data_IF_571090833371
#
_entry.id   IF_571090833371
#
_cell.length_a   1.000
_cell.length_b   1.000
_cell.length_c   1.000
_cell.angle_alpha   90.00
_cell.angle_beta   90.00
_cell.angle_gamma   90.00
#
_symmetry.space_group_name_H-M   'P 1'
#
loop_
_entity.id
_entity.type
_entity.pdbx_description
1 polymer ?
#
# COMPACT_ATOMS: atom_id res chain seq x y z
N UNK A 1 2.79 16.12 -2.88
CA UNK A 1 2.02 15.49 -2.65
C UNK A 1 2.26 14.42 -3.87
N UNK A 2 1.83 12.56 -3.32
CA UNK A 2 2.03 11.44 -3.85
C UNK A 2 0.88 10.57 -4.33
N UNK A 3 0.93 10.21 -5.53
CA UNK A 3 -0.65 9.48 -6.55
C UNK A 3 0.06 8.10 -5.94
N UNK A 4 -0.70 7.46 -5.07
CA UNK A 4 -0.42 6.30 -4.29
C UNK A 4 -1.10 4.92 -5.33
N UNK A 5 -2.56 5.10 -6.11
CA UNK A 5 -2.76 4.49 -6.26
C UNK A 5 -4.23 4.70 -7.24
N UNK A 6 -4.60 4.22 -8.45
CA UNK A 6 -5.64 4.85 -9.09
C UNK A 6 -6.15 3.67 -9.77
N UNK A 7 -7.53 4.09 -10.60
CA UNK A 7 -8.51 3.07 -11.65
C UNK A 7 -7.67 2.95 -12.56
N UNK A 8 -6.93 3.59 -13.40
CA UNK A 8 -6.34 3.18 -14.39
C UNK A 8 -5.31 2.35 -14.35
N UNK A 9 -5.19 1.64 -13.44
CA UNK A 9 -3.90 -0.07 -13.21
C UNK A 9 -2.51 0.93 -12.89
N UNK A 10 -1.86 0.03 -14.03
CA UNK A 10 -0.45 0.43 -13.83
C UNK A 10 0.12 1.35 -14.86
N UNK A 11 0.65 2.07 -14.42
CA UNK A 11 1.80 3.28 -14.69
C UNK A 11 3.10 3.39 -14.46
N UNK A 12 3.80 3.83 -15.75
CA UNK A 12 5.08 4.06 -15.13
C UNK A 12 5.57 4.56 -16.62
N UNK A 13 6.17 6.07 -16.04
CA UNK A 13 7.26 6.64 -17.04
C UNK A 13 8.15 7.34 -16.26
N UNK A 14 9.17 8.02 -16.72
CA UNK A 14 10.31 9.11 -15.77
C UNK A 14 10.11 9.69 -15.51
N UNK A 15 8.61 10.35 -14.80
CA UNK A 15 7.95 11.04 -14.16
C UNK A 15 7.07 10.32 -12.84
N UNK A 16 6.64 8.91 -13.36
CA UNK A 16 5.59 9.08 -12.77
C UNK A 16 5.47 6.97 -12.62
N UNK A 17 5.07 6.95 -11.75
CA UNK A 17 5.15 5.52 -11.07
C UNK A 17 3.59 4.80 -10.96
N UNK A 18 2.60 4.35 -10.56
CA UNK A 18 1.65 4.08 -9.94
C UNK A 18 1.50 2.10 -10.09
N UNK A 19 1.39 1.87 -9.01
CA UNK A 19 1.29 2.07 -7.88
C UNK A 19 2.51 3.10 -7.14
N UNK A 20 2.38 3.62 -6.00
CA UNK A 20 3.74 4.22 -5.63
C UNK A 20 4.85 2.96 -4.94
N UNK A 21 6.23 2.95 -5.94
CA UNK A 21 6.82 1.57 -5.35
C UNK A 21 7.08 1.25 -3.68
N UNK A 22 6.79 2.58 -2.99
CA UNK A 22 6.88 2.34 -1.40
C UNK A 22 5.87 2.27 -0.81
N UNK A 23 4.24 2.32 -1.26
CA UNK A 23 3.38 2.99 -0.59
C UNK A 23 3.16 1.56 0.33
N UNK A 24 3.05 0.02 0.19
CA UNK A 24 3.05 -1.19 0.48
C UNK A 24 3.73 -1.33 1.77
N UNK A 25 4.77 -0.53 1.98
CA UNK A 25 5.56 -0.90 3.18
C UNK A 25 5.44 0.51 4.07
N UNK A 26 4.64 1.39 3.96
CA UNK A 26 4.61 2.47 5.26
C UNK A 26 2.90 2.82 5.43
N UNK A 27 3.05 2.31 6.54
CA UNK A 27 1.54 2.63 7.63
C UNK A 27 0.90 3.56 7.89
N UNK A 28 1.37 4.90 7.46
CA UNK A 28 0.43 5.88 7.51
C UNK A 28 0.29 6.29 5.99
N UNK A 29 0.40 5.71 4.93
CA UNK A 29 -0.41 5.60 3.71
C UNK A 29 -1.52 3.89 4.04
N UNK A 30 -1.32 3.41 4.10
CA UNK A 30 -2.05 1.91 4.38
C UNK A 30 -3.24 2.12 5.31
N UNK A 31 -3.02 2.84 6.42
CA UNK A 31 -4.36 2.96 7.61
C UNK A 31 -4.98 3.46 7.24
N UNK A 32 -4.64 4.86 7.11
CA UNK A 32 -6.09 5.36 6.12
C UNK A 32 -6.54 5.15 4.89
N UNK A 33 -5.85 4.69 4.43
CA UNK A 33 -6.47 4.17 2.65
C UNK A 33 -7.37 2.93 3.61
N UNK A 34 -7.15 1.74 4.21
CA UNK A 34 -8.01 1.15 4.62
C UNK A 34 -9.09 1.24 5.62
N UNK A 35 -9.08 2.59 6.12
CA UNK A 35 -10.34 3.21 6.08
C UNK A 35 -11.40 4.08 5.20
N UNK A 36 -11.09 4.22 4.29
CA UNK A 36 -11.71 4.36 3.00
C UNK A 36 -12.23 3.69 1.76
N UNK A 37 -11.27 3.02 1.71
CA UNK A 37 -11.03 2.07 0.28
C UNK A 37 -10.88 0.76 0.92
N UNK A 38 -10.89 -0.61 1.95
CA UNK A 38 -10.66 -1.29 2.38
C UNK A 38 -10.25 -2.17 1.38
N UNK A 39 -11.05 -2.33 0.27
CA UNK A 39 -11.56 -3.44 -1.31
C UNK A 39 -10.86 -3.15 -2.06
N UNK A 40 -10.27 -2.27 -1.97
CA UNK A 40 -9.57 -1.81 -3.31
C UNK A 40 -8.55 -2.51 -3.56
N UNK A 41 -8.09 -2.90 -4.47
CA UNK A 41 -6.90 -4.13 -5.38
C UNK A 41 -5.61 -3.63 -5.55
N UNK A 42 -4.34 -3.81 -4.67
CA UNK A 42 -3.11 -3.25 -5.63
C UNK A 42 -3.20 -4.04 -7.23
N UNK A 43 -3.17 -3.54 -8.07
CA UNK A 43 -3.01 -4.25 -9.12
C UNK A 43 -1.41 -5.27 -9.29
N UNK A 44 -0.54 -5.06 -8.48
CA UNK A 44 0.70 -5.85 -8.53
C UNK A 44 0.67 -7.07 -7.44
N UNK A 45 -0.43 -6.83 -6.78
CA UNK A 45 -0.28 -8.07 -5.65
C UNK A 45 -1.61 -8.81 -6.19
N UNK A 46 -2.79 -8.24 -6.20
CA UNK A 46 -4.38 -8.31 -6.43
C UNK A 46 -4.76 -8.42 -5.08
N UNK A 47 -4.37 -8.02 -3.86
CA UNK A 47 -4.58 -8.03 -2.52
C UNK A 47 -5.04 -6.89 -2.30
N UNK A 48 -5.72 -7.05 -1.02
CA UNK A 48 -6.80 -5.65 -1.29
C UNK A 48 -6.28 -4.96 -0.28
N UNK A 49 -6.22 -3.45 0.22
CA UNK A 49 -5.60 -2.73 0.82
C UNK A 49 -5.76 -2.96 2.51
N UNK A 50 -6.77 -3.30 2.75
CA UNK A 50 -7.01 -4.16 3.95
C UNK A 50 -5.80 -5.35 4.47
N UNK A 51 -5.94 -6.04 3.33
CA UNK A 51 -4.66 -7.24 3.23
C UNK A 51 -3.38 -6.67 3.60
N UNK A 52 -2.79 -5.72 3.18
CA UNK A 52 -1.78 -5.06 2.75
C UNK A 52 -1.67 -4.69 4.29
N UNK A 53 -2.33 -3.48 5.12
CA UNK A 53 -2.37 -3.03 6.16
C UNK A 53 -2.31 -3.90 7.58
N UNK A 54 -2.90 -5.43 7.35
CA UNK A 54 -3.07 -6.04 8.15
C UNK A 54 -1.42 -6.52 8.18
N UNK A 55 -1.08 -6.96 6.97
CA UNK A 55 0.61 -7.50 6.97
C UNK A 55 1.73 -6.69 7.76
N UNK A 56 1.17 -5.51 7.68
CA UNK A 56 2.20 -4.00 8.04
C UNK A 56 2.49 -4.32 9.63
N UNK A 57 1.00 -4.43 9.73
CA UNK A 57 1.01 -4.67 11.78
C UNK A 57 1.41 -5.90 11.99
N UNK A 58 2.13 -7.19 10.89
CA UNK A 58 2.47 -8.21 11.81
C UNK A 58 3.89 -8.15 11.88
N UNK A 59 4.38 -7.41 10.78
CA UNK A 59 6.05 -6.99 11.03
C UNK A 59 6.36 -5.75 12.17
N UNK A 60 5.06 -4.87 12.38
CA UNK A 60 5.59 -3.87 13.32
C UNK A 60 5.82 -4.26 14.81
N UNK A 61 4.98 -5.62 14.97
CA UNK A 61 5.01 -6.28 16.35
C UNK A 61 5.94 -7.59 16.68
N UNK A 62 6.79 -7.31 15.78
CA UNK A 62 8.00 -8.28 15.91
C UNK A 62 8.89 -7.56 17.29
N UNK A 63 9.19 -8.25 18.23
CA UNK A 63 9.71 -7.65 18.96
C UNK A 63 11.32 -7.57 18.78
N UNK A 64 11.90 -6.40 18.53
CA UNK A 64 13.38 -5.89 18.37
C UNK A 64 13.94 -7.02 19.85
N UNK A 65 14.48 -8.33 18.93
CA UNK A 65 15.76 -9.23 19.36
C UNK A 65 17.08 -8.32 20.18
N UNK A 66 17.38 -8.03 21.09
CA UNK A 66 18.30 -7.41 21.86
C UNK A 66 19.12 -8.54 21.95
#
# INVERSE_FOLDING_TARGET
>A
LDIVLWSGGVWRDSALCVPHAAFRSRDFVLRPLAQIAPRWRDPLTARTIRQLAMRLDKVDRTPIRS
#
